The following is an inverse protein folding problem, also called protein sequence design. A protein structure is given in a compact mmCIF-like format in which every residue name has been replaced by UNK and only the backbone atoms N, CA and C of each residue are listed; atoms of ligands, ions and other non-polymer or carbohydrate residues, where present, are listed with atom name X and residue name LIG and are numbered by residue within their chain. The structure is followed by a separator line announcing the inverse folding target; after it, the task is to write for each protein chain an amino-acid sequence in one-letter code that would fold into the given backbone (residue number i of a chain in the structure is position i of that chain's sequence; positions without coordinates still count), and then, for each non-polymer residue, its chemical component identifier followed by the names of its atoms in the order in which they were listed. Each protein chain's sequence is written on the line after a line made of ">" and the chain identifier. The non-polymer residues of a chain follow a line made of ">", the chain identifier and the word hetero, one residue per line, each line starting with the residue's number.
data_IF_102441123291
#
_entry.id   IF_102441123291
#
_cell.length_a   1.000
_cell.length_b   1.000
_cell.length_c   1.000
_cell.angle_alpha   90.00
_cell.angle_beta   90.00
_cell.angle_gamma   90.00
#
_symmetry.space_group_name_H-M   'P 1'
#
loop_
_entity.id
_entity.type
_entity.pdbx_description
1 polymer ?
#
# COMPACT_ATOMS: atom_id res chain seq x y z
N UNK A 1 29.23 61.15 0.93
CA UNK A 1 28.71 60.45 -0.49
C UNK A 1 27.92 59.19 -0.29
N UNK A 2 26.44 59.29 -0.66
CA UNK A 2 25.51 58.29 -0.48
C UNK A 2 25.53 57.38 -1.28
N UNK A 3 25.86 55.76 -0.27
CA UNK A 3 25.98 54.77 -1.09
C UNK A 3 24.55 54.28 -2.14
N UNK A 4 25.06 54.04 -3.29
CA UNK A 4 23.79 53.42 -4.48
C UNK A 4 23.12 52.38 -4.08
N UNK A 5 22.04 52.15 -4.22
CA UNK A 5 21.09 50.92 -3.93
C UNK A 5 21.87 50.04 -5.09
N UNK A 6 22.14 48.99 -4.73
CA UNK A 6 22.21 47.34 -4.98
C UNK A 6 20.68 47.07 -5.72
N UNK A 7 20.78 47.19 -6.99
CA UNK A 7 20.05 46.27 -8.00
C UNK A 7 19.88 44.90 -8.31
N UNK A 8 18.62 44.29 -7.05
CA UNK A 8 18.35 42.84 -7.14
C UNK A 8 18.15 42.53 -8.71
N UNK A 9 18.94 41.42 -9.46
CA UNK A 9 18.19 41.25 -10.89
C UNK A 9 17.12 40.48 -10.11
N UNK A 10 15.72 40.83 -10.86
CA UNK A 10 14.86 40.21 -10.87
C UNK A 10 14.70 38.38 -11.16
N UNK A 11 14.45 37.44 -10.04
CA UNK A 11 14.43 36.00 -10.19
C UNK A 11 13.29 35.90 -10.75
N UNK A 12 13.06 35.02 -11.61
CA UNK A 12 11.25 35.18 -12.47
C UNK A 12 11.35 33.79 -11.26
N UNK A 13 10.04 33.95 -10.70
CA UNK A 13 9.10 33.07 -9.95
C UNK A 13 8.53 31.90 -10.53
N UNK A 14 9.64 30.95 -10.52
CA UNK A 14 9.27 29.53 -10.97
C UNK A 14 7.91 29.20 -10.37
N UNK A 15 6.74 29.34 -11.04
CA UNK A 15 5.36 28.77 -11.08
C UNK A 15 5.59 27.37 -11.06
N UNK A 16 5.50 27.28 -9.70
CA UNK A 16 5.30 25.78 -8.85
C UNK A 16 3.77 25.25 -9.96
N UNK A 17 4.14 24.34 -10.46
CA UNK A 17 2.94 23.84 -11.33
C UNK A 17 2.55 23.11 -10.11
N UNK A 18 1.57 23.09 -9.69
CA UNK A 18 0.95 22.58 -8.32
C UNK A 18 0.13 20.76 -9.30
N UNK A 19 1.34 19.96 -9.05
CA UNK A 19 1.24 18.57 -9.74
C UNK A 19 -0.67 18.11 -8.69
N UNK A 20 -1.29 18.13 -9.34
CA UNK A 20 -2.61 18.01 -8.80
C UNK A 20 -2.20 16.31 -8.73
N UNK A 21 -2.53 16.45 -6.78
CA UNK A 21 -2.89 15.17 -6.34
C UNK A 21 -3.40 14.26 -6.68
N UNK A 22 -3.13 12.78 -7.13
CA UNK A 22 -3.79 11.33 -7.06
C UNK A 22 -5.16 11.25 -6.25
N UNK A 23 -6.13 10.59 -6.19
CA UNK A 23 -7.12 10.18 -5.49
C UNK A 23 -7.50 8.58 -5.13
N UNK A 24 -7.67 8.59 -4.40
CA UNK A 24 -7.90 7.10 -3.56
C UNK A 24 -9.50 6.56 -4.65
N UNK A 25 -9.99 5.62 -4.45
CA UNK A 25 -11.27 5.27 -4.53
C UNK A 25 -12.26 5.79 -3.55
N UNK A 26 -11.77 6.10 -2.14
CA UNK A 26 -12.81 6.35 -1.27
C UNK A 26 -12.57 8.11 -1.05
N UNK A 27 -11.82 8.63 -1.60
CA UNK A 27 -11.96 10.43 -1.46
C UNK A 27 -13.01 11.00 -1.93
N UNK A 28 -13.98 10.74 -2.22
CA UNK A 28 -15.51 11.18 -2.19
C UNK A 28 -15.66 11.26 -1.03
N UNK A 29 -15.94 10.11 -0.26
CA UNK A 29 -16.24 9.21 1.24
C UNK A 29 -15.60 10.18 2.42
N UNK A 30 -14.40 10.43 1.97
CA UNK A 30 -13.28 11.12 2.97
C UNK A 30 -13.69 12.75 3.47
N UNK A 31 -13.91 13.32 2.10
CA UNK A 31 -14.71 14.89 2.45
C UNK A 31 -15.73 15.02 2.87
N UNK A 32 -16.80 13.88 1.87
CA UNK A 32 -18.30 13.48 2.68
C UNK A 32 -18.15 13.99 4.44
N UNK A 33 -17.18 12.69 4.91
CA UNK A 33 -17.48 12.20 6.48
C UNK A 33 -16.42 13.63 6.98
N UNK A 34 -16.17 14.62 6.43
CA UNK A 34 -15.63 15.77 6.92
C UNK A 34 -13.99 15.79 7.16
N UNK A 35 -13.35 14.94 6.44
CA UNK A 35 -11.83 14.36 6.73
C UNK A 35 -10.97 15.79 5.94
N UNK A 36 -10.07 16.10 6.85
CA UNK A 36 -8.83 17.52 6.51
C UNK A 36 -8.28 16.87 5.67
N UNK A 37 -8.07 17.01 4.43
CA UNK A 37 -7.29 16.39 3.18
C UNK A 37 -6.16 16.99 2.68
N UNK A 38 -4.90 16.41 2.88
CA UNK A 38 -3.53 17.14 2.82
C UNK A 38 -2.71 16.08 1.73
N UNK A 39 -2.02 16.55 0.96
CA UNK A 39 -0.94 15.65 -0.07
C UNK A 39 -0.27 14.48 0.80
N UNK A 40 0.21 13.55 0.95
CA UNK A 40 1.14 12.36 1.32
C UNK A 40 1.22 11.45 -0.06
N UNK A 41 2.24 10.90 -0.13
CA UNK A 41 2.78 10.52 -1.59
C UNK A 41 2.47 10.51 -2.93
N UNK A 42 1.83 11.66 -3.41
CA UNK A 42 1.33 12.10 -4.52
C UNK A 42 -0.17 11.83 -4.34
N UNK A 43 -1.27 11.52 -3.02
CA UNK A 43 -2.21 11.37 -2.88
C UNK A 43 -3.12 12.29 -1.93
N UNK A 44 -3.91 13.08 -2.13
CA UNK A 44 -5.03 13.31 -1.33
C UNK A 44 -5.35 12.34 -0.49
N UNK A 45 -4.88 12.18 0.68
CA UNK A 45 -5.81 11.72 1.97
C UNK A 45 -6.02 12.56 3.35
N UNK A 46 -6.95 11.78 3.82
CA UNK A 46 -7.50 12.83 5.31
C UNK A 46 -6.55 12.33 6.07
N UNK A 47 -5.99 13.71 6.52
CA UNK A 47 -5.55 13.35 7.96
C UNK A 47 -5.95 13.46 9.28
N UNK A 48 -6.87 13.72 9.11
CA UNK A 48 -7.66 13.78 10.29
C UNK A 48 -9.15 14.03 10.10
N UNK A 49 -10.31 13.21 10.86
CA UNK A 49 -11.77 14.04 10.80
C UNK A 49 -11.67 14.72 12.04
N UNK A 50 -13.34 14.96 12.48
CA UNK A 50 -13.84 16.13 13.23
C UNK A 50 -13.73 15.68 14.76
N UNK A 51 -13.49 14.37 14.56
CA UNK A 51 -12.93 14.36 16.33
C UNK A 51 -11.50 14.55 16.46
N UNK A 52 -10.57 14.74 15.53
CA UNK A 52 -9.27 15.61 15.91
C UNK A 52 -8.25 13.76 16.12
N UNK A 53 -7.36 14.34 15.51
CA UNK A 53 -6.45 13.05 15.52
C UNK A 53 -5.72 12.49 16.79
N UNK A 54 -6.11 12.99 17.97
CA UNK A 54 -5.72 12.45 19.09
C UNK A 54 -6.64 11.18 19.64
N UNK A 55 -8.02 11.97 19.28
CA UNK A 55 -9.85 11.32 19.62
C UNK A 55 -9.45 9.70 18.64
N UNK A 56 -9.10 10.15 17.17
CA UNK A 56 -9.17 9.26 16.50
C UNK A 56 -7.83 7.72 17.15
N UNK A 57 -6.95 8.38 17.54
CA UNK A 57 -5.40 7.61 17.76
C UNK A 57 -5.93 6.39 18.91
N UNK A 58 -6.61 7.33 19.93
CA UNK A 58 -7.17 6.61 21.15
C UNK A 58 -8.36 5.35 20.64
N UNK A 59 -8.94 6.26 19.31
CA UNK A 59 -10.29 4.84 19.47
C UNK A 59 -9.86 3.90 18.72
N UNK A 60 -8.73 4.19 18.10
CA UNK A 60 -7.72 2.49 17.46
C UNK A 60 -7.09 1.94 18.61
N UNK A 61 -6.54 2.58 19.52
CA UNK A 61 -5.83 2.10 20.52
C UNK A 61 -7.02 0.76 21.39
N UNK A 62 -7.97 1.70 21.59
CA UNK A 62 -9.04 1.23 22.69
C UNK A 62 -10.36 0.39 21.86
N UNK A 63 -10.40 0.14 20.76
CA UNK A 63 -11.53 -0.42 19.53
C UNK A 63 -10.85 -0.44 18.48
N UNK A 64 -11.75 -0.10 17.49
CA UNK A 64 -10.68 -0.16 15.69
C UNK A 64 -11.29 0.77 14.72
N UNK A 65 -10.24 1.14 14.36
CA UNK A 65 -10.19 1.87 13.01
C UNK A 65 -10.22 1.60 11.28
N UNK A 66 -10.52 2.29 10.70
CA UNK A 66 -10.58 1.92 9.21
C UNK A 66 -9.56 2.66 8.90
N UNK A 67 -8.60 2.53 7.99
CA UNK A 67 -7.41 3.38 6.92
C UNK A 67 -8.08 3.26 5.48
N UNK A 68 -7.97 4.36 4.91
CA UNK A 68 -7.77 3.86 3.89
C UNK A 68 -6.24 4.24 3.16
N UNK A 69 -5.51 2.66 2.83
CA UNK A 69 -4.01 2.67 2.25
C UNK A 69 -3.90 2.32 0.94
N UNK A 70 -5.38 3.21 0.11
CA UNK A 70 -5.38 2.99 -1.52
C UNK A 70 -4.29 3.10 -2.40
N UNK A 71 -3.45 4.11 -1.89
CA UNK A 71 -2.54 4.88 -2.44
C UNK A 71 -1.19 3.64 -2.50
N UNK A 72 -1.11 2.77 -1.54
CA UNK A 72 -0.17 1.65 -1.51
C UNK A 72 -0.06 0.93 -3.09
N UNK A 73 0.91 0.57 -4.11
CA UNK A 73 1.05 -0.34 -4.92
C UNK A 73 0.68 -1.92 -5.21
N UNK A 74 -0.37 -2.06 -5.58
CA UNK A 74 -1.06 -3.56 -5.44
C UNK A 74 -0.70 -4.37 -6.57
N UNK A 75 -0.32 -5.45 -6.57
CA UNK A 75 -0.01 -6.76 -8.35
C UNK A 75 0.21 -7.73 -8.04
N UNK A 76 -0.22 -8.30 -8.64
CA UNK A 76 0.02 -10.12 -8.65
C UNK A 76 1.07 -10.28 -9.91
N UNK A 77 2.02 -11.87 -9.68
CA UNK A 77 2.89 -12.20 -10.36
C UNK A 77 2.25 -13.52 -10.63
N UNK A 78 2.07 -13.60 -12.13
CA UNK A 78 1.26 -14.79 -12.52
C UNK A 78 2.32 -15.42 -13.93
N UNK A 79 1.99 -17.02 -14.08
CA UNK A 79 3.41 -17.88 -14.71
C UNK A 79 4.03 -18.91 -14.32
N UNK A 80 4.51 -20.01 -14.12
CA UNK A 80 5.29 -20.95 -14.02
C UNK A 80 6.45 -20.19 -14.02
N UNK A 81 6.87 -20.67 -12.52
CA UNK A 81 8.11 -19.89 -11.84
C UNK A 81 8.27 -18.55 -11.16
N UNK A 82 6.63 -18.02 -11.18
CA UNK A 82 6.34 -16.33 -10.55
C UNK A 82 7.14 -16.67 -9.22
N UNK A 83 7.41 -17.38 -8.50
CA UNK A 83 8.12 -17.36 -6.83
C UNK A 83 9.61 -17.51 -7.19
N UNK A 84 9.79 -17.96 -7.85
CA UNK A 84 11.37 -18.21 -8.22
C UNK A 84 12.18 -17.09 -8.62
N UNK A 85 11.40 -16.22 -9.88
CA UNK A 85 11.13 -14.68 -10.15
C UNK A 85 11.68 -14.11 -9.23
N UNK A 86 10.62 -13.70 -7.86
CA UNK A 86 10.57 -12.93 -7.09
C UNK A 86 11.98 -12.90 -6.13
N UNK A 87 11.75 -14.53 -5.60
CA UNK A 87 12.83 -14.95 -4.80
C UNK A 87 14.27 -14.25 -5.61
N UNK A 88 14.67 -14.41 -6.88
CA UNK A 88 15.96 -13.69 -7.33
C UNK A 88 16.58 -12.04 -6.91
N UNK A 89 15.13 -11.24 -6.58
CA UNK A 89 14.80 -9.89 -5.91
C UNK A 89 15.36 -10.01 -4.66
N UNK A 90 15.12 -10.91 -3.82
CA UNK A 90 14.65 -10.32 -2.39
C UNK A 90 15.36 -11.51 -2.12
N UNK A 91 16.32 -11.44 -0.40
CA UNK A 91 17.06 -12.68 0.21
C UNK A 91 15.58 -13.21 1.38
N UNK A 92 14.31 -12.82 0.56
CA UNK A 92 13.72 -14.02 1.49
C UNK A 92 13.20 -15.20 0.58
N UNK A 93 12.77 -16.40 1.12
CA UNK A 93 12.57 -17.58 0.83
C UNK A 93 10.65 -17.61 0.00
N UNK A 94 10.96 -17.15 -1.20
CA UNK A 94 9.87 -16.95 -1.72
C UNK A 94 8.75 -18.59 -2.22
N UNK A 95 9.62 -18.72 -3.20
CA UNK A 95 9.52 -20.29 -2.93
C UNK A 95 8.47 -21.33 -2.03
N UNK A 96 9.44 -21.07 -0.95
CA UNK A 96 9.04 -22.16 0.10
C UNK A 96 8.17 -21.67 1.01
N UNK A 97 7.36 -20.40 0.23
CA UNK A 97 5.95 -20.13 1.47
C UNK A 97 4.44 -21.05 0.97
N UNK A 98 4.11 -21.09 1.99
CA UNK A 98 2.89 -21.81 1.89
C UNK A 98 1.67 -21.45 0.84
N UNK A 99 1.03 -21.69 0.31
CA UNK A 99 -0.28 -21.00 -0.25
C UNK A 99 -0.90 -20.86 0.73
N UNK A 100 -2.14 -19.88 1.12
CA UNK A 100 -2.76 -19.11 2.17
C UNK A 100 -1.89 -18.61 3.10
N UNK A 101 -0.44 -17.95 2.90
CA UNK A 101 0.63 -17.22 3.73
C UNK A 101 1.13 -15.74 3.25
N UNK A 102 1.68 -14.96 3.69
CA UNK A 102 2.28 -13.99 3.23
C UNK A 102 3.66 -13.58 4.57
N UNK A 103 4.27 -12.75 3.50
CA UNK A 103 5.68 -12.53 4.72
C UNK A 103 5.88 -10.77 3.92
N UNK A 104 6.80 -10.44 4.81
CA UNK A 104 7.73 -9.09 4.54
C UNK A 104 8.73 -9.86 3.97
N UNK A 105 9.14 -9.00 2.72
CA UNK A 105 10.38 -9.13 2.10
C UNK A 105 11.34 -7.69 1.61
N UNK A 106 12.42 -7.85 1.03
CA UNK A 106 13.27 -6.56 0.99
C UNK A 106 13.47 -6.51 -0.58
N UNK A 107 13.37 -5.59 -1.03
CA UNK A 107 13.96 -5.57 -2.62
C UNK A 107 15.11 -5.00 -2.68
N UNK A 108 16.41 -5.73 -3.15
CA UNK A 108 17.61 -5.82 -2.98
C UNK A 108 18.31 -5.38 -4.51
N UNK A 109 19.41 -4.47 -4.53
CA UNK A 109 20.14 -4.25 -5.43
C UNK A 109 21.14 -5.39 -6.04
N UNK A 110 21.86 -5.54 -7.02
CA UNK A 110 22.70 -6.95 -7.53
C UNK A 110 23.79 -6.99 -6.40
N UNK A 111 24.28 -5.55 -5.80
CA UNK A 111 25.59 -5.14 -4.15
C UNK A 111 24.87 -5.62 -3.10
N UNK A 112 23.73 -5.80 -2.64
CA UNK A 112 23.32 -6.35 -1.46
C UNK A 112 22.76 -4.80 -0.93
N UNK A 113 22.18 -3.60 -1.40
CA UNK A 113 21.37 -2.94 -1.03
C UNK A 113 20.53 -2.89 -1.34
N UNK A 114 19.74 -2.23 -0.27
CA UNK A 114 18.09 -2.12 0.16
C UNK A 114 17.71 -1.49 -0.87
N UNK A 115 16.38 -1.86 -1.93
CA UNK A 115 15.80 -0.47 -2.30
C UNK A 115 14.69 0.16 -2.02
N UNK A 116 13.97 -0.99 -1.44
CA UNK A 116 12.21 -1.33 -0.56
C UNK A 116 11.87 -2.01 0.11
N UNK A 117 11.11 -1.78 0.88
CA UNK A 117 10.48 -3.23 1.80
C UNK A 117 9.31 -3.51 1.23
N UNK A 118 8.69 -4.35 1.39
CA UNK A 118 7.09 -4.80 0.41
C UNK A 118 6.88 -6.62 1.23
N UNK A 119 5.48 -6.42 0.83
CA UNK A 119 4.72 -7.21 1.41
C UNK A 119 4.37 -8.14 -0.16
N UNK A 120 4.78 -9.89 0.24
CA UNK A 120 4.36 -10.47 -0.69
C UNK A 120 3.55 -12.13 -0.12
N UNK A 121 2.59 -12.49 -0.76
CA UNK A 121 1.66 -13.62 -0.21
C UNK A 121 1.26 -14.46 -1.51
N UNK A 122 1.43 -16.15 -1.12
CA UNK A 122 1.01 -16.88 -2.10
C UNK A 122 -0.57 -17.37 -1.64
N UNK A 123 -1.08 -17.10 -3.25
CA UNK A 123 -2.36 -17.27 -3.44
C UNK A 123 -2.83 -18.81 -3.70
N UNK A 124 -1.55 -19.22 -3.95
CA UNK A 124 -1.74 -20.55 -4.83
C UNK A 124 -1.69 -20.84 -6.36
N UNK A 125 -2.64 -19.88 -6.68
CA UNK A 125 -2.08 -19.72 -8.55
C UNK A 125 -1.32 -18.45 -8.97
N UNK A 126 -1.03 -17.58 -7.94
CA UNK A 126 -0.13 -16.29 -7.95
C UNK A 126 0.27 -15.95 -6.49
N UNK A 127 1.56 -15.19 -6.89
CA UNK A 127 1.90 -13.93 -6.05
C UNK A 127 1.27 -12.82 -5.80
N UNK A 128 0.69 -12.53 -4.78
CA UNK A 128 0.60 -11.37 -4.59
C UNK A 128 1.35 -10.38 -4.10
N UNK A 129 1.41 -9.23 -4.36
CA UNK A 129 2.21 -8.06 -3.95
C UNK A 129 1.37 -7.08 -3.26
N UNK A 130 2.24 -6.57 -2.14
CA UNK A 130 1.73 -4.69 -1.73
C UNK A 130 2.77 -3.82 -1.58
N UNK A 131 3.28 -3.04 -2.31
CA UNK A 131 4.44 -2.11 -2.33
C UNK A 131 4.26 -0.94 -2.16
N UNK A 132 5.45 0.15 -1.00
CA UNK A 132 5.19 1.47 -0.78
C UNK A 132 4.88 2.46 -1.54
N UNK A 133 3.74 3.21 -1.48
CA UNK A 133 3.57 4.45 -2.36
C UNK A 133 4.23 4.97 -2.80
N UNK A 134 4.65 5.84 -2.59
CA UNK A 134 5.89 6.79 -2.97
C UNK A 134 6.79 5.85 -4.13
N UNK A 135 7.26 4.73 -3.32
CA UNK A 135 8.39 3.40 -4.12
C UNK A 135 7.21 2.84 -5.54
N UNK A 136 6.07 2.85 -5.58
CA UNK A 136 5.85 1.60 -6.30
C UNK A 136 6.28 1.88 -7.52
N UNK A 137 6.35 3.02 -8.66
CA UNK A 137 6.49 2.99 -9.94
C UNK A 137 7.88 2.31 -9.98
N UNK A 138 8.73 2.43 -8.90
CA UNK A 138 10.61 2.06 -8.96
C UNK A 138 10.53 0.77 -8.40
N UNK A 139 9.70 -0.13 -7.90
CA UNK A 139 9.55 -1.44 -7.24
C UNK A 139 9.05 -1.80 -8.21
N UNK A 140 7.75 -1.57 -9.03
CA UNK A 140 6.93 -2.53 -10.16
C UNK A 140 7.74 -2.60 -11.15
N UNK A 141 9.03 -1.27 -11.19
CA UNK A 141 9.64 -1.53 -12.57
C UNK A 141 10.79 -1.95 -12.56
N UNK A 142 11.44 -2.08 -11.11
CA UNK A 142 12.44 -3.06 -10.73
C UNK A 142 11.88 -4.51 -10.71
N UNK A 143 10.88 -4.97 -10.93
CA UNK A 143 10.59 -6.68 -10.49
C UNK A 143 10.36 -6.35 -11.77
N UNK A 144 9.77 -5.89 -13.03
CA UNK A 144 8.63 -5.91 -14.28
C UNK A 144 10.11 -6.03 -15.14
N UNK A 145 11.51 -5.55 -15.08
CA UNK A 145 12.94 -5.76 -15.70
C UNK A 145 13.48 -7.49 -15.51
N UNK A 146 13.46 -7.58 -14.32
CA UNK A 146 13.31 -8.84 -14.09
C UNK A 146 12.65 -10.23 -14.26
N UNK A 147 11.64 -10.03 -15.15
CA UNK A 147 11.00 -11.29 -15.03
C UNK A 147 11.28 -12.19 -16.17
N UNK A 148 11.43 -13.28 -16.07
CA UNK A 148 11.85 -14.57 -17.20
C UNK A 148 10.57 -14.28 -17.74
N UNK A 149 10.96 -14.96 -19.00
CA UNK A 149 9.91 -15.22 -20.00
C UNK A 149 8.69 -16.02 -19.50
N UNK A 150 7.19 -15.85 -19.64
CA UNK A 150 6.25 -16.46 -18.88
C UNK A 150 5.79 -16.25 -17.76
N UNK A 151 6.41 -15.14 -17.34
CA UNK A 151 6.14 -14.34 -15.79
C UNK A 151 5.64 -13.65 -16.52
N UNK A 152 4.47 -12.61 -15.51
CA UNK A 152 3.83 -11.60 -16.11
C UNK A 152 3.39 -10.53 -14.40
N UNK A 153 3.31 -9.32 -14.43
CA UNK A 153 3.56 -8.70 -13.55
C UNK A 153 1.78 -8.07 -14.21
N UNK A 154 1.08 -8.08 -13.28
CA UNK A 154 -0.37 -7.48 -13.08
C UNK A 154 -0.50 -6.22 -12.44
N UNK A 155 -0.50 -5.57 -12.52
CA UNK A 155 -1.02 -4.52 -11.44
C UNK A 155 -2.42 -3.97 -11.24
N UNK A 156 -2.76 -3.83 -9.81
CA UNK A 156 -4.52 -3.46 -9.55
C UNK A 156 -4.49 -2.09 -9.62
N UNK A 157 -4.76 -0.94 -10.51
CA UNK A 157 -5.08 0.26 -10.42
C UNK A 157 -6.45 0.56 -9.70
N UNK A 158 -7.56 -0.02 -9.79
CA UNK A 158 -8.70 0.13 -9.30
C UNK A 158 -9.38 -0.55 -8.30
N UNK A 159 -8.30 -1.05 -7.51
CA UNK A 159 -8.74 -1.53 -6.29
C UNK A 159 -8.68 -0.83 -4.89
N UNK A 160 -9.28 -0.71 -4.37
CA UNK A 160 -9.11 -0.11 -2.84
C UNK A 160 -8.36 -1.21 -1.68
N UNK A 161 -7.63 -0.78 -1.20
CA UNK A 161 -6.95 -1.24 0.06
C UNK A 161 -7.07 -0.54 1.29
N UNK A 162 -7.39 -1.64 2.48
CA UNK A 162 -7.90 -1.04 3.57
C UNK A 162 -7.52 -1.71 4.50
N UNK A 163 -6.97 -0.67 5.78
CA UNK A 163 -6.64 -1.50 7.14
C UNK A 163 -7.47 -1.27 8.06
N UNK A 164 -7.85 -2.59 8.58
CA UNK A 164 -8.41 -2.26 9.94
C UNK A 164 -7.51 -2.75 10.48
N UNK A 165 -7.47 -1.97 11.90
CA UNK A 165 -6.44 -1.77 12.82
C UNK A 165 -7.07 -2.03 14.73
N UNK A 166 -7.07 -1.97 15.49
CA UNK A 166 -6.88 -2.33 17.13
C UNK A 166 -7.59 -3.47 17.66
N UNK A 167 -7.72 -3.90 18.73
CA UNK A 167 -8.05 -4.87 19.45
C UNK A 167 -9.37 -5.06 18.76
N UNK A 168 -10.56 -4.18 18.52
CA UNK A 168 -11.54 -4.50 18.08
C UNK A 168 -11.67 -5.23 16.46
N UNK A 169 -10.56 -5.10 15.90
CA UNK A 169 -10.71 -5.19 14.38
C UNK A 169 -11.37 -6.88 13.84
N UNK A 170 -10.62 -7.85 14.59
CA UNK A 170 -10.90 -9.27 14.22
C UNK A 170 -12.46 -9.58 14.35
N UNK A 171 -12.77 -8.83 15.27
CA UNK A 171 -14.59 -9.13 16.22
C UNK A 171 -15.01 -8.36 14.93
N UNK A 172 -14.96 -7.06 14.67
CA UNK A 172 -16.02 -6.55 13.66
C UNK A 172 -15.90 -7.01 12.66
N UNK A 173 -14.41 -7.14 11.30
CA UNK A 173 -14.28 -7.95 10.54
C UNK A 173 -15.10 -9.36 10.58
N UNK A 174 -14.99 -10.47 11.64
CA UNK A 174 -15.63 -11.76 11.76
C UNK A 174 -17.19 -11.47 11.95
N UNK A 175 -17.53 -10.67 11.90
CA UNK A 175 -19.22 -10.19 12.27
C UNK A 175 -19.41 -10.42 10.69
N UNK A 176 -18.94 -9.89 9.89
CA UNK A 176 -19.12 -9.84 8.29
C UNK A 176 -19.15 -10.85 7.36
N UNK A 177 -17.94 -11.96 8.01
CA UNK A 177 -17.32 -13.29 7.27
C UNK A 177 -16.88 -13.91 8.80
N UNK A 178 -17.44 -14.85 9.46
CA UNK A 178 -17.09 -15.88 10.45
C UNK A 178 -15.92 -16.35 10.40
N UNK A 179 -15.64 -16.79 9.53
CA UNK A 179 -14.33 -17.93 9.46
C UNK A 179 -12.85 -16.67 9.37
N UNK A 180 -13.13 -16.00 9.83
CA UNK A 180 -11.87 -14.83 10.02
C UNK A 180 -11.79 -14.56 11.44
N UNK A 181 -12.53 -15.42 12.33
CA UNK A 181 -12.13 -15.16 13.93
C UNK A 181 -10.91 -16.65 14.10
N UNK A 182 -10.77 -17.24 13.03
CA UNK A 182 -10.18 -18.29 13.22
C UNK A 182 -8.44 -18.09 12.72
N UNK A 183 -8.71 -16.96 11.83
CA UNK A 183 -8.16 -16.55 10.35
C UNK A 183 -6.31 -16.49 11.13
N UNK A 184 -5.78 -17.10 11.00
CA UNK A 184 -4.18 -17.25 11.42
C UNK A 184 -3.54 -15.54 11.05
N UNK A 185 -2.61 -15.15 11.93
CA UNK A 185 -1.88 -13.89 11.99
C UNK A 185 -0.66 -14.74 10.29
N UNK A 186 -0.31 -13.87 10.13
CA UNK A 186 0.14 -13.59 8.51
C UNK A 186 -0.31 -14.91 7.39
N UNK A 187 -1.65 -15.11 7.84
CA UNK A 187 -2.62 -15.51 6.72
C UNK A 187 -2.97 -14.93 5.88
N UNK A 188 -3.29 -15.36 5.05
CA UNK A 188 -3.95 -14.55 3.43
C UNK A 188 -4.87 -15.21 2.61
N UNK A 189 -6.03 -14.84 1.80
CA UNK A 189 -7.06 -15.41 1.81
C UNK A 189 -8.40 -14.83 0.92
N UNK A 190 -9.58 -15.26 0.22
CA UNK A 190 -10.25 -14.66 -0.25
C UNK A 190 -11.81 -15.10 0.59
N UNK A 191 -12.29 -14.03 1.28
CA UNK A 191 -13.44 -14.17 1.03
C UNK A 191 -14.79 -12.88 1.19
N UNK A 192 -15.49 -13.41 1.10
CA UNK A 192 -16.75 -12.94 0.58
C UNK A 192 -17.80 -11.58 1.97
N UNK A 193 -17.59 -10.79 1.26
CA UNK A 193 -18.14 -9.37 2.18
C UNK A 193 -19.12 -8.84 1.75
N UNK A 194 -20.25 -9.36 2.22
CA UNK A 194 -21.55 -8.74 2.02
C UNK A 194 -21.69 -8.75 0.31
N UNK A 195 -21.22 -9.96 0.00
CA UNK A 195 -21.76 -10.17 -1.52
C UNK A 195 -20.36 -9.72 -2.48
N UNK A 196 -19.61 -8.82 -1.82
CA UNK A 196 -18.15 -8.90 -2.57
C UNK A 196 -16.73 -9.32 -1.73
N UNK A 197 -16.16 -10.11 -3.58
CA UNK A 197 -15.25 -10.74 -3.39
C UNK A 197 -13.81 -9.96 -2.33
N UNK A 198 -13.12 -10.20 -1.53
CA UNK A 198 -12.60 -9.46 -1.31
C UNK A 198 -10.93 -10.34 -0.44
N UNK A 199 -9.66 -10.13 -0.81
CA UNK A 199 -8.53 -10.50 -0.79
C UNK A 199 -8.46 -10.39 1.00
N UNK A 200 -8.02 -11.07 1.87
CA UNK A 200 -8.16 -10.53 3.56
C UNK A 200 -6.74 -11.21 4.15
N UNK A 201 -5.93 -10.29 4.29
CA UNK A 201 -4.90 -10.08 4.98
C UNK A 201 -4.59 -10.62 6.77
N UNK A 202 -4.24 -10.88 7.51
CA UNK A 202 -3.81 -10.58 8.93
C UNK A 202 -2.29 -10.63 8.72
N UNK A 203 -1.67 -9.16 9.38
CA UNK A 203 -0.55 -9.12 9.82
C UNK A 203 -0.56 -8.01 11.22
#
# INVERSE_FOLDING_TARGET
>A
EPISPCKVAGGSVVESQSESLAETPLAALHRELGGRMVGFAGYALPVQYPAGIMAEHLHCRNAASLFDVSHMGQAELRGEGAAAALEALTPADVAGLKPGRQRYGLLTSPSGGILDDFMFANLGDRIFLVVNASRKEHDFGHIAAHLPQGVTLHRHEDRALLALQGPGAVPALAALAPGLAAFSFMGIGSFDIGGVNAIISRS
#
